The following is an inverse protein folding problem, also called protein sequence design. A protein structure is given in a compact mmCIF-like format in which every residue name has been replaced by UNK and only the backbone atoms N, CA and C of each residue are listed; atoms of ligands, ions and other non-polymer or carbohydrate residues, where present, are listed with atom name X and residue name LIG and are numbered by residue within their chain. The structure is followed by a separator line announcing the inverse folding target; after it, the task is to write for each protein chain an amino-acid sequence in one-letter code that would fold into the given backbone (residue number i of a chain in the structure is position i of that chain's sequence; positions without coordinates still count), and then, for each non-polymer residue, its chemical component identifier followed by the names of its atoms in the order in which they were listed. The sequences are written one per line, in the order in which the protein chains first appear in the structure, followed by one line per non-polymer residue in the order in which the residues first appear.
data_IF_850689566727
#
_entry.id   IF_850689566727
#
_cell.length_a   1.000
_cell.length_b   1.000
_cell.length_c   1.000
_cell.angle_alpha   90.00
_cell.angle_beta   90.00
_cell.angle_gamma   90.00
#
_symmetry.space_group_name_H-M   'P 1'
#
loop_
_entity.id
_entity.type
_entity.pdbx_description
1 polymer ?
#
# COMPACT_ATOMS: atom_id res chain seq x y z
N UNK A 1 1.85 29.35 12.38
CA UNK A 1 2.16 28.35 10.84
C UNK A 1 2.77 29.50 9.99
N UNK A 2 3.77 29.05 9.19
CA UNK A 2 4.32 30.28 8.15
C UNK A 2 3.16 29.43 6.73
N UNK A 3 3.36 30.38 5.78
CA UNK A 3 2.50 30.11 4.10
C UNK A 3 3.46 28.76 3.73
N UNK A 4 4.57 28.83 4.05
CA UNK A 4 5.50 27.78 3.20
C UNK A 4 5.15 26.46 3.95
N UNK A 5 4.79 26.33 5.72
CA UNK A 5 4.59 24.84 6.20
C UNK A 5 3.47 24.56 5.65
N UNK A 6 2.36 25.42 5.72
CA UNK A 6 0.89 25.18 5.44
C UNK A 6 0.72 24.58 3.33
N UNK A 7 2.09 25.28 2.91
CA UNK A 7 1.85 24.57 1.64
C UNK A 7 2.65 23.02 1.33
N UNK A 8 3.61 22.73 2.05
CA UNK A 8 4.69 21.76 2.14
C UNK A 8 3.21 20.77 2.75
N UNK A 9 2.39 21.03 3.74
CA UNK A 9 1.51 19.77 3.69
C UNK A 9 0.23 19.80 3.18
N UNK A 10 0.07 20.15 2.72
CA UNK A 10 -1.44 20.50 1.63
C UNK A 10 0.00 19.51 0.53
N UNK A 11 0.66 20.01 -0.12
CA UNK A 11 1.40 18.99 -1.20
C UNK A 11 1.70 17.70 -0.65
N UNK A 12 2.55 17.28 0.40
CA UNK A 12 2.83 16.14 0.83
C UNK A 12 1.37 14.96 1.36
N UNK A 13 0.26 15.66 1.96
CA UNK A 13 -0.99 15.43 2.19
C UNK A 13 -1.64 14.80 0.74
N UNK A 14 -1.92 16.28 -0.24
CA UNK A 14 -2.34 15.87 -1.37
C UNK A 14 -1.66 14.57 -2.36
N UNK A 15 -0.31 14.08 -2.42
CA UNK A 15 0.31 13.22 -3.05
C UNK A 15 -0.03 12.12 -2.37
N UNK A 16 -0.02 11.90 -1.20
CA UNK A 16 -0.79 10.68 -0.70
C UNK A 16 -2.13 10.35 -1.02
N UNK A 17 -2.71 11.33 -0.79
CA UNK A 17 -4.38 10.37 -0.99
C UNK A 17 -4.57 10.25 -2.68
N UNK A 18 -3.56 11.28 -3.41
CA UNK A 18 -3.88 11.31 -4.82
C UNK A 18 -2.91 9.53 -5.55
N UNK A 19 -2.06 9.32 -4.32
CA UNK A 19 -1.55 8.21 -4.98
C UNK A 19 -2.80 6.98 -3.99
N UNK A 20 -3.14 6.90 -3.43
CA UNK A 20 -4.56 6.32 -2.84
C UNK A 20 -5.23 6.51 -3.88
N UNK A 21 -5.86 7.47 -4.55
CA UNK A 21 -6.85 7.87 -5.48
C UNK A 21 -6.24 6.63 -7.09
N UNK A 22 -5.53 6.76 -6.99
CA UNK A 22 -4.37 5.87 -8.47
C UNK A 22 -4.32 4.23 -7.89
N UNK A 23 -4.25 4.13 -6.80
CA UNK A 23 -4.35 2.55 -6.53
C UNK A 23 -5.78 2.17 -6.08
N UNK A 24 -6.74 2.71 -5.58
CA UNK A 24 -7.98 2.64 -5.88
C UNK A 24 -8.79 2.18 -6.92
N UNK A 25 -8.32 2.98 -8.10
CA UNK A 25 -8.98 2.92 -9.41
C UNK A 25 -8.22 1.72 -9.78
N UNK A 26 -6.98 1.52 -9.98
CA UNK A 26 -6.31 0.02 -10.19
C UNK A 26 -6.89 -1.25 -9.42
N UNK A 27 -7.37 -0.87 -8.24
CA UNK A 27 -8.37 -1.85 -7.55
C UNK A 27 -9.50 -1.98 -8.13
N UNK A 28 -10.55 -1.26 -8.06
CA UNK A 28 -11.68 -0.76 -8.01
C UNK A 28 -12.78 -1.96 -9.44
N UNK A 29 -11.53 -2.66 -10.45
CA UNK A 29 -12.65 -3.04 -11.10
C UNK A 29 -12.46 -4.92 -10.85
N UNK A 30 -11.75 -5.17 -9.85
CA UNK A 30 -11.58 -6.54 -9.39
C UNK A 30 -11.81 -6.81 -7.86
N UNK A 31 -11.83 -5.50 -6.96
CA UNK A 31 -11.84 -5.84 -5.44
C UNK A 31 -13.04 -6.74 -5.27
N UNK A 32 -14.14 -6.40 -5.88
CA UNK A 32 -15.82 -7.16 -5.72
C UNK A 32 -15.26 -8.38 -6.30
N UNK A 33 -15.12 -9.06 -7.36
CA UNK A 33 -14.80 -10.34 -7.62
C UNK A 33 -13.86 -11.52 -7.19
N UNK A 34 -12.86 -10.03 -6.92
CA UNK A 34 -11.65 -10.92 -5.23
C UNK A 34 -12.16 -11.40 -4.48
N UNK A 35 -13.17 -10.46 -3.66
CA UNK A 35 -13.67 -10.78 -2.22
C UNK A 35 -14.89 -11.97 -2.39
N UNK A 36 -15.76 -12.02 -3.65
CA UNK A 36 -16.42 -12.84 -3.79
C UNK A 36 -15.60 -14.46 -3.78
N UNK A 37 -14.32 -14.52 -4.63
CA UNK A 37 -13.72 -15.90 -4.66
C UNK A 37 -13.16 -16.18 -3.51
N UNK A 38 -12.84 -15.47 -2.35
CA UNK A 38 -12.08 -15.82 -0.79
C UNK A 38 -13.38 -16.31 -0.31
N UNK A 39 -13.71 -17.27 -0.24
CA UNK A 39 -14.82 -18.32 0.70
C UNK A 39 -14.96 -18.38 2.27
N UNK A 40 -13.81 -17.28 2.89
CA UNK A 40 -14.54 -16.83 4.09
C UNK A 40 -14.10 -15.44 4.78
N UNK A 41 -15.12 -14.85 4.60
CA UNK A 41 -15.30 -13.16 4.57
C UNK A 41 -14.97 -12.74 6.31
N UNK A 42 -14.68 -14.02 7.45
CA UNK A 42 -14.79 -13.93 8.24
C UNK A 42 -13.28 -13.33 8.91
N UNK A 43 -12.08 -13.55 7.60
CA UNK A 43 -10.99 -13.21 8.69
C UNK A 43 -10.33 -12.01 7.56
N UNK A 44 -11.30 -11.27 6.79
CA UNK A 44 -10.97 -9.86 6.08
C UNK A 44 -12.23 -9.09 6.34
N UNK A 45 -11.19 -7.80 6.62
CA UNK A 45 -11.85 -6.62 7.31
C UNK A 45 -13.16 -6.37 5.71
N UNK A 46 -14.52 -6.29 5.80
CA UNK A 46 -15.47 -5.90 4.61
C UNK A 46 -15.42 -4.87 3.46
N UNK A 47 -15.34 -4.78 2.82
CA UNK A 47 -14.89 -3.83 1.84
C UNK A 47 -14.60 -1.98 1.95
N UNK A 48 -15.89 -2.07 2.27
CA UNK A 48 -16.03 -0.51 3.52
C UNK A 48 -14.70 -0.11 4.25
N UNK A 49 -14.81 -1.08 5.54
CA UNK A 49 -13.73 -0.70 6.20
C UNK A 49 -12.36 -1.12 5.94
N UNK A 50 -12.22 -1.91 4.92
CA UNK A 50 -10.70 -1.92 4.09
C UNK A 50 -10.15 -0.60 3.08
N UNK A 51 -11.17 0.02 2.78
CA UNK A 51 -11.17 1.45 2.23
C UNK A 51 -10.65 2.13 3.05
N UNK A 52 -11.50 2.33 4.47
CA UNK A 52 -11.25 3.04 5.33
C UNK A 52 -9.25 3.30 5.97
N UNK A 53 -9.33 1.80 6.25
CA UNK A 53 -7.91 1.51 6.91
C UNK A 53 -6.83 1.71 5.72
N UNK A 54 -6.88 2.39 4.55
CA UNK A 54 -5.70 2.26 3.67
C UNK A 54 -6.35 3.65 3.74
N UNK A 55 -7.29 4.54 3.62
CA UNK A 55 -7.35 6.06 3.70
C UNK A 55 -6.92 6.84 5.16
N UNK A 56 -6.53 5.80 5.80
CA UNK A 56 -6.25 6.42 7.53
C UNK A 56 -4.64 6.20 7.20
N UNK A 57 -3.77 4.83 6.67
CA UNK A 57 -2.58 4.54 6.24
C UNK A 57 -1.86 5.90 5.50
N UNK A 58 -2.79 6.22 4.28
CA UNK A 58 -2.07 7.65 3.63
C UNK A 58 -1.93 8.91 4.23
N UNK A 59 -2.88 9.19 5.14
CA UNK A 59 -3.24 10.25 6.50
C UNK A 59 -1.51 10.10 7.06
N UNK A 60 -1.40 8.70 7.34
CA UNK A 60 -0.37 8.70 8.71
C UNK A 60 0.98 8.61 8.00
N UNK A 61 0.91 8.39 6.69
CA UNK A 61 2.52 8.81 5.61
C UNK A 61 2.27 9.78 5.25
N UNK A 62 1.52 10.85 4.90
CA UNK A 62 1.69 12.45 4.61
C UNK A 62 2.22 12.97 5.97
N UNK A 63 0.99 12.50 7.14
CA UNK A 63 1.47 13.56 8.05
C UNK A 63 2.99 13.07 8.36
N UNK A 64 3.66 11.96 8.96
CA UNK A 64 5.22 11.95 9.44
C UNK A 64 5.87 12.04 8.13
N UNK A 65 5.35 12.29 6.77
CA UNK A 65 6.15 13.04 6.01
C UNK A 65 6.04 14.88 6.22
N UNK A 66 4.87 14.80 6.62
CA UNK A 66 5.11 16.47 6.62
C UNK A 66 5.85 16.98 8.33
N UNK A 67 5.58 16.22 9.18
CA UNK A 67 6.21 16.52 10.28
C UNK A 67 8.16 16.32 10.54
N UNK A 68 7.96 15.45 9.15
CA UNK A 68 9.96 15.22 8.91
C UNK A 68 10.38 16.93 8.07
N UNK A 69 9.92 16.85 7.31
CA UNK A 69 9.60 18.42 6.52
C UNK A 69 9.69 19.49 7.47
N UNK A 70 8.82 19.58 8.85
CA UNK A 70 8.70 20.90 9.52
C UNK A 70 10.33 20.84 10.65
N UNK A 71 11.03 19.90 10.16
CA UNK A 71 12.21 19.62 11.16
C UNK A 71 13.39 20.21 10.07
N UNK A 72 12.54 20.85 9.46
CA UNK A 72 13.27 21.74 8.24
C UNK A 72 14.49 22.67 8.25
N UNK A 73 14.61 23.39 9.27
CA UNK A 73 16.58 24.55 9.30
C UNK A 73 17.47 23.38 8.78
N UNK A 74 17.23 22.13 9.03
CA UNK A 74 18.20 20.78 9.53
C UNK A 74 18.30 20.52 7.78
N UNK A 75 17.90 21.15 6.69
CA UNK A 75 17.76 20.60 5.40
C UNK A 75 19.06 20.01 4.85
N UNK A 76 20.12 20.57 5.77
CA UNK A 76 21.72 20.28 5.56
C UNK A 76 21.72 19.00 6.03
N UNK A 77 20.87 18.03 6.97
CA UNK A 77 21.42 16.92 7.27
C UNK A 77 20.63 15.68 6.42
N UNK A 78 21.69 14.79 5.96
CA UNK A 78 21.02 13.98 4.56
C UNK A 78 20.24 13.31 4.79
N UNK A 79 19.49 12.96 6.44
CA UNK A 79 18.64 12.01 6.82
C UNK A 79 17.29 12.52 6.32
N UNK A 80 17.17 14.03 6.41
CA UNK A 80 15.37 14.85 6.21
C UNK A 80 15.30 14.34 4.65
N UNK A 81 16.36 14.54 3.56
CA UNK A 81 16.81 14.86 1.84
C UNK A 81 15.82 12.67 1.95
N UNK A 82 17.41 11.70 2.65
CA UNK A 82 17.10 10.25 2.15
C UNK A 82 15.24 9.85 2.92
N UNK A 83 14.87 11.03 4.04
CA UNK A 83 13.68 10.15 4.45
C UNK A 83 12.09 10.93 3.49
N UNK A 84 12.85 12.21 2.31
CA UNK A 84 11.62 12.45 1.75
C UNK A 84 12.13 11.14 0.48
N UNK A 85 12.90 10.66 -0.03
CA UNK A 85 12.99 10.37 -0.97
C UNK A 85 12.47 8.72 -0.93
N UNK A 86 12.80 8.19 0.28
CA UNK A 86 11.87 6.80 1.12
C UNK A 86 10.13 6.82 0.91
N UNK A 87 9.96 8.12 2.03
CA UNK A 87 8.66 8.24 1.60
C UNK A 87 7.86 8.39 -0.14
N UNK A 88 8.58 8.55 -1.00
CA UNK A 88 8.30 8.87 -2.50
C UNK A 88 7.89 7.33 -2.87
N UNK A 89 9.47 6.52 -2.55
CA UNK A 89 9.65 5.10 -3.05
C UNK A 89 8.45 4.79 -2.73
N UNK A 90 7.78 4.29 -0.98
CA UNK A 90 6.66 4.11 -0.26
C UNK A 90 5.64 4.34 -1.36
N UNK A 91 5.48 5.60 -1.35
CA UNK A 91 3.63 6.24 -2.72
C UNK A 91 3.72 5.16 -3.97
N UNK A 92 4.85 4.97 -4.45
CA UNK A 92 5.13 4.63 -5.96
C UNK A 92 4.91 2.94 -5.42
N UNK A 93 5.60 2.47 -4.67
CA UNK A 93 5.91 1.12 -4.40
C UNK A 93 4.49 0.53 -3.76
N UNK A 94 3.58 1.30 -3.24
CA UNK A 94 2.40 0.62 -2.86
C UNK A 94 0.99 0.97 -4.06
N UNK A 95 0.89 1.79 -4.85
CA UNK A 95 0.87 2.24 -6.25
C UNK A 95 0.93 0.50 -7.18
N UNK A 96 2.21 0.55 -7.12
CA UNK A 96 2.60 -0.89 -8.21
C UNK A 96 2.33 -2.00 -7.50
N UNK A 97 2.16 -2.27 -6.13
CA UNK A 97 1.30 -3.35 -5.28
C UNK A 97 -0.02 -3.67 -5.94
N UNK A 98 -0.37 -2.40 -5.55
CA UNK A 98 -2.20 -2.45 -6.15
C UNK A 98 -2.65 -2.79 -7.44
N UNK A 99 -1.60 -2.18 -8.42
CA UNK A 99 -1.90 -2.69 -10.14
C UNK A 99 -1.31 -4.16 -9.95
N UNK A 100 -0.57 -4.28 -9.47
CA UNK A 100 0.04 -6.33 -9.72
C UNK A 100 -0.90 -6.67 -9.22
N UNK A 101 -1.25 -6.82 -7.83
CA UNK A 101 -2.47 -7.36 -7.06
C UNK A 101 -3.87 -7.62 -7.99
N UNK A 102 -4.11 -6.24 -8.31
CA UNK A 102 -5.53 -6.16 -8.91
C UNK A 102 -5.92 -6.06 -10.10
N UNK A 103 -5.30 -5.38 -10.80
CA UNK A 103 -5.11 -5.11 -12.35
C UNK A 103 -4.25 -6.32 -13.27
N UNK A 104 -3.19 -6.48 -13.01
CA UNK A 104 -2.20 -7.54 -13.58
C UNK A 104 -2.85 -9.39 -12.93
N UNK A 105 -3.38 -8.94 -11.63
CA UNK A 105 -3.60 -10.60 -11.61
C UNK A 105 -2.36 -11.15 -10.81
N UNK A 106 -1.52 -10.72 -10.81
CA UNK A 106 0.47 -10.83 -10.50
C UNK A 106 0.83 -11.34 -9.25
N UNK A 107 0.45 -12.23 -8.48
CA UNK A 107 -0.22 -11.88 -6.85
C UNK A 107 1.41 -12.03 -6.34
N UNK A 108 2.63 -13.13 -7.12
CA UNK A 108 3.72 -13.56 -6.91
C UNK A 108 4.85 -11.85 -6.85
N UNK A 109 4.61 -11.14 -8.40
CA UNK A 109 5.01 -10.29 -8.03
C UNK A 109 4.18 -8.72 -7.48
N UNK A 110 3.26 -9.05 -7.21
CA UNK A 110 2.50 -8.42 -5.86
C UNK A 110 3.54 -8.61 -4.09
N UNK A 111 3.44 -9.67 -4.15
CA UNK A 111 4.63 -9.89 -3.11
C UNK A 111 5.77 -9.81 -2.91
N UNK A 112 6.37 -9.88 -4.25
CA UNK A 112 7.57 -9.34 -3.97
C UNK A 112 7.95 -7.37 -3.89
N UNK A 113 6.53 -6.97 -4.55
CA UNK A 113 6.60 -5.30 -4.35
C UNK A 113 6.27 -4.95 -2.50
N UNK A 114 5.51 -5.77 -2.25
CA UNK A 114 5.03 -5.29 -0.85
C UNK A 114 6.08 -5.74 0.13
N UNK A 115 6.66 -6.90 -0.24
CA UNK A 115 8.35 -7.37 0.65
C UNK A 115 8.83 -5.66 0.15
N UNK A 116 9.20 -5.35 -1.17
CA UNK A 116 10.16 -4.18 -1.40
C UNK A 116 9.68 -2.88 -0.38
N UNK A 117 8.73 -2.45 -0.41
CA UNK A 117 8.14 -2.09 0.27
C UNK A 117 7.95 -1.91 1.59
N UNK A 118 8.00 -3.07 2.72
CA UNK A 118 8.34 -3.37 4.01
C UNK A 118 9.81 -2.60 4.49
N UNK A 119 10.49 -3.27 3.27
CA UNK A 119 11.93 -3.03 3.85
C UNK A 119 12.39 -1.22 3.60
N UNK A 120 11.64 -0.84 2.10
CA UNK A 120 11.83 0.75 2.63
C UNK A 120 11.33 1.42 3.87
N UNK A 121 9.91 0.98 4.22
CA UNK A 121 8.76 1.48 5.16
C UNK A 121 9.84 0.94 6.29
N UNK A 122 9.98 0.18 6.96
CA UNK A 122 11.40 -0.27 7.67
C UNK A 122 12.44 1.04 7.75
N UNK A 123 13.44 1.46 6.73
CA UNK A 123 14.31 1.78 6.54
C UNK A 123 13.35 3.61 6.35
N UNK A 124 12.42 4.29 6.27
CA UNK A 124 12.24 5.52 6.57
C UNK A 124 11.69 5.42 8.08
N UNK A 125 11.19 4.15 8.35
CA UNK A 125 10.92 4.09 10.23
C UNK A 125 12.45 4.72 11.01
N UNK A 126 13.28 4.22 10.73
CA UNK A 126 14.52 4.35 11.30
C UNK A 126 15.15 5.96 10.88
N UNK A 127 14.89 6.22 9.59
CA UNK A 127 14.99 7.66 9.43
C UNK A 127 14.22 8.97 9.66
N UNK A 128 12.88 8.29 9.99
CA UNK A 128 12.08 8.95 10.88
C UNK A 128 12.21 9.31 12.27
N UNK A 129 12.38 8.08 13.05
CA UNK A 129 12.92 8.19 14.15
C UNK A 129 13.79 9.09 14.81
N UNK A 130 14.98 9.09 13.97
CA UNK A 130 15.88 9.83 14.13
C UNK A 130 15.79 11.15 13.66
N UNK A 131 14.89 11.74 13.26
CA UNK A 131 13.96 13.09 13.19
C UNK A 131 13.34 13.51 14.49
N UNK A 132 12.34 12.46 14.83
CA UNK A 132 11.79 12.77 16.40
C UNK A 132 10.83 11.14 15.98
N UNK A 133 10.65 10.94 17.63
CA UNK A 133 9.25 10.12 17.97
C UNK A 133 8.32 9.71 17.70
N UNK A 134 7.49 11.34 17.26
CA UNK A 134 5.96 11.16 16.83
C UNK A 134 6.07 10.95 14.90
N UNK A 135 6.70 11.48 14.16
CA UNK A 135 6.92 10.66 12.87
C UNK A 135 7.05 9.15 12.50
N UNK A 136 8.57 8.86 13.56
CA UNK A 136 8.20 7.35 13.51
C UNK A 136 7.41 6.68 14.38
N UNK A 137 6.54 7.27 15.07
CA UNK A 137 5.49 6.28 15.77
C UNK A 137 4.13 5.77 14.54
N UNK A 138 3.87 7.34 13.74
CA UNK A 138 3.09 7.23 12.54
C UNK A 138 3.38 6.17 11.68
N UNK A 139 4.83 6.19 11.42
CA UNK A 139 5.40 5.22 10.22
C UNK A 139 5.20 3.57 11.02
N UNK A 140 5.55 3.54 12.39
CA UNK A 140 5.51 1.68 13.13
C UNK A 140 4.08 2.15 12.42
N UNK A 141 3.06 2.25 12.76
CA UNK A 141 1.42 2.12 12.02
C UNK A 141 1.51 1.45 11.45
N UNK A 142 1.71 2.24 10.13
CA UNK A 142 1.85 1.95 8.62
C UNK A 142 2.99 0.82 8.60
N UNK A 143 3.84 0.25 9.03
CA UNK A 143 4.77 -0.89 8.51
C UNK A 143 3.62 -1.78 9.61
N UNK A 144 3.13 -1.99 10.61
CA UNK A 144 2.08 -3.00 10.93
C UNK A 144 1.53 -3.45 10.58
N UNK A 145 0.74 -2.61 9.50
CA UNK A 145 -0.26 -2.32 8.29
C UNK A 145 -0.37 -3.40 7.06
N UNK A 146 0.73 -2.95 6.64
CA UNK A 146 2.24 -3.68 5.21
C UNK A 146 2.32 -4.52 5.33
N UNK A 147 2.81 -4.90 6.53
CA UNK A 147 3.43 -6.32 7.55
C UNK A 147 1.75 -7.17 7.52
N UNK A 148 0.54 -6.17 7.75
CA UNK A 148 -0.93 -7.43 7.51
C UNK A 148 -0.78 -7.77 5.97
N UNK A 149 -0.47 -6.66 5.13
CA UNK A 149 -0.64 -6.84 4.07
C UNK A 149 -0.24 -7.64 3.41
N UNK A 150 1.61 -7.80 3.28
CA UNK A 150 2.35 -8.69 3.17
C UNK A 150 1.89 -10.14 3.31
N UNK A 151 1.54 -10.44 4.56
CA UNK A 151 1.05 -11.67 4.91
C UNK A 151 0.07 -12.36 4.04
N UNK A 152 -1.15 -11.02 3.94
CA UNK A 152 -2.16 -11.74 3.74
C UNK A 152 -1.95 -11.94 1.38
N UNK A 153 -1.45 -11.60 0.84
CA UNK A 153 -0.88 -11.61 -0.56
C UNK A 153 0.14 -12.55 -0.13
N UNK A 154 0.84 -13.16 0.32
CA UNK A 154 1.21 -14.24 0.46
C UNK A 154 0.40 -15.64 0.60
N UNK A 155 -0.23 -15.47 1.82
CA UNK A 155 -1.62 -16.41 1.56
C UNK A 155 -2.33 -16.59 0.54
N UNK A 156 -2.71 -15.66 -0.26
CA UNK A 156 -2.85 -15.47 -1.63
C UNK A 156 -2.02 -15.98 -2.51
N UNK A 157 -0.89 -15.72 -2.55
CA UNK A 157 -0.14 -16.38 -3.66
C UNK A 157 0.05 -17.58 -3.73
N UNK A 158 0.28 -18.76 -2.43
CA UNK A 158 0.35 -19.79 -2.26
C UNK A 158 -1.12 -20.33 -2.22
N UNK A 159 -2.06 -19.60 -2.35
CA UNK A 159 -3.69 -20.44 -2.54
C UNK A 159 -3.82 -20.39 -3.61
N UNK A 160 -3.15 -19.20 -4.90
CA UNK A 160 -3.35 -18.97 -5.59
C UNK A 160 -3.01 -20.12 -6.82
N UNK A 161 -2.52 -20.37 -6.94
CA UNK A 161 -2.46 -22.17 -7.63
C UNK A 161 -3.66 -22.83 -8.12
N UNK A 162 -4.43 -22.49 -6.77
CA UNK A 162 -5.82 -23.32 -7.64
C UNK A 162 -6.19 -22.19 -8.21
N UNK A 163 -6.28 -21.02 -7.98
CA UNK A 163 -7.14 -19.92 -8.51
C UNK A 163 -6.99 -20.36 -10.56
N UNK A 164 -5.72 -20.13 -10.65
CA UNK A 164 -5.51 -20.37 -12.19
C UNK A 164 -6.34 -21.53 -12.76
N UNK A 165 -6.71 -22.75 -11.79
CA UNK A 165 -7.76 -23.27 -12.64
C UNK A 165 -9.32 -23.13 -12.59
N UNK A 166 -9.53 -22.55 -11.79
CA UNK A 166 -10.87 -22.06 -11.45
C UNK A 166 -11.11 -20.89 -12.11
N UNK A 167 -10.57 -20.01 -12.56
CA UNK A 167 -10.77 -18.88 -13.80
C UNK A 167 -10.09 -19.56 -15.00
N UNK A 168 -9.53 -20.48 -15.46
CA UNK A 168 -9.48 -21.47 -17.03
C UNK A 168 -10.77 -22.11 -16.82
N UNK A 169 -11.12 -22.89 -15.83
CA UNK A 169 -12.41 -23.85 -16.17
C UNK A 169 -13.43 -22.96 -16.25
N UNK A 170 -13.99 -21.53 -15.74
CA UNK A 170 -14.70 -20.91 -16.15
C UNK A 170 -14.83 -20.31 -17.25
N UNK A 171 -13.89 -19.87 -18.00
CA UNK A 171 -13.36 -19.37 -19.20
C UNK A 171 -13.92 -19.98 -20.09
N UNK A 172 -13.95 -21.02 -20.24
CA UNK A 172 -14.47 -22.26 -21.35
C UNK A 172 -16.06 -23.09 -20.74
N UNK A 173 -16.77 -22.06 -21.69
CA UNK A 173 -18.62 -22.64 -21.70
C UNK A 173 -18.66 -23.17 -23.16
N UNK A 174 -18.47 -24.64 -22.71
CA UNK A 174 -18.71 -25.47 -23.88
C UNK A 174 -17.76 -26.69 -24.62
N UNK A 175 -17.35 -27.59 -23.30
CA UNK A 175 -17.16 -28.82 -24.28
C UNK A 175 -16.84 -29.71 -23.30
N UNK A 176 -18.41 -29.81 -22.63
CA UNK A 176 -18.94 -31.02 -22.45
C UNK A 176 -20.74 -31.60 -22.68
N UNK A 177 -20.58 -31.81 -23.78
CA UNK A 177 -21.38 -32.72 -24.67
C UNK A 177 -20.61 -33.29 -25.93
N UNK A 178 -20.34 -34.91 -25.77
CA UNK A 178 -19.80 -36.02 -26.38
C UNK A 178 -18.94 -37.10 -26.28
N UNK A 179 -19.79 -37.97 -25.24
CA UNK A 179 -19.05 -39.25 -25.32
C UNK A 179 -19.93 -40.19 -24.36
#
# INVERSE_FOLDING_TARGET
MNSYHFGALTALMGLSFLSAGVATALARQRVESWYAAFSRPEKVPPPPAYGWLWRFVYLLMGAAAWLVWLSGPQWGAPWIGLGMILYFVMLGLNVLWSGLFFRWARPGAAFAAVLAQELVTLAALIVFWNVGTLPGVLLAAVLLWTGYIAMRTLLWWRQGRQFGTVVADSAVPGTRLAA
#
